data_IF_809871087557
#
_entry.id   IF_809871087557
#
_cell.length_a   1.000
_cell.length_b   1.000
_cell.length_c   1.000
_cell.angle_alpha   90.00
_cell.angle_beta   90.00
_cell.angle_gamma   90.00
#
_symmetry.space_group_name_H-M   'P 1'
#
loop_
_entity.id
_entity.type
_entity.pdbx_description
1 polymer ?
#
# COMPACT_ATOMS: atom_id res chain seq x y z
N UNK A 1 -24.94 2.53 29.39
CA UNK A 1 -24.12 1.78 28.79
C UNK A 1 -23.38 2.61 28.07
N UNK A 2 -23.72 2.67 28.02
CA UNK A 2 -23.02 2.83 27.23
C UNK A 2 -22.00 2.85 26.81
N UNK A 3 -21.76 3.00 25.95
CA UNK A 3 -21.21 2.83 25.09
C UNK A 3 -20.47 2.35 24.98
N UNK A 4 -20.49 2.47 24.58
CA UNK A 4 -19.64 2.17 24.02
C UNK A 4 -19.32 2.28 23.20
N UNK A 5 -18.63 2.27 22.77
CA UNK A 5 -18.36 1.71 22.32
C UNK A 5 -17.65 2.45 21.48
N UNK A 6 -17.40 2.72 20.85
CA UNK A 6 -17.34 3.39 19.90
C UNK A 6 -15.91 3.03 19.49
N UNK A 7 -16.05 2.76 19.11
CA UNK A 7 -15.34 2.04 18.34
C UNK A 7 -14.32 2.73 17.93
N UNK A 8 -13.85 2.34 17.71
CA UNK A 8 -13.15 3.24 16.94
C UNK A 8 -13.07 3.38 15.85
N UNK A 9 -13.92 3.63 15.83
CA UNK A 9 -14.27 4.47 15.11
C UNK A 9 -12.58 5.24 14.48
N UNK A 10 -12.35 4.86 14.69
CA UNK A 10 -11.23 5.30 14.23
C UNK A 10 -10.94 4.65 12.81
N UNK A 11 -11.36 3.45 12.86
CA UNK A 11 -11.46 2.90 11.75
C UNK A 11 -12.45 3.69 10.67
N UNK A 12 -13.17 4.45 10.74
CA UNK A 12 -14.21 5.03 10.08
C UNK A 12 -13.27 6.17 9.76
N UNK A 13 -12.71 6.57 10.86
CA UNK A 13 -11.85 8.01 10.35
C UNK A 13 -10.30 7.71 9.65
N UNK A 14 -9.85 6.33 9.79
CA UNK A 14 -9.18 6.11 9.02
C UNK A 14 -9.30 6.06 7.49
N UNK A 15 -10.59 6.11 7.11
CA UNK A 15 -10.46 5.48 5.98
C UNK A 15 -10.64 4.35 5.22
N UNK A 16 -10.63 4.10 4.29
CA UNK A 16 -10.70 2.28 3.79
C UNK A 16 -9.72 1.73 3.33
N UNK A 17 -9.55 0.36 3.06
CA UNK A 17 -8.50 -0.20 2.80
C UNK A 17 -9.05 -0.92 1.50
N UNK A 18 -8.12 -0.84 0.79
CA UNK A 18 -8.30 -1.50 -0.63
C UNK A 18 -6.53 -2.28 -0.70
N UNK A 19 -7.51 -3.46 -1.98
CA UNK A 19 -6.24 -4.63 -2.04
C UNK A 19 -5.93 -4.41 -3.83
N UNK A 20 -4.85 -4.01 -4.24
CA UNK A 20 -4.84 -3.99 -5.74
C UNK A 20 -3.63 -5.33 -6.43
N UNK A 21 -3.50 -5.46 -7.36
CA UNK A 21 -2.79 -6.36 -8.23
C UNK A 21 -2.00 -5.57 -9.70
N UNK A 22 -1.10 -5.16 -9.03
CA UNK A 22 -0.59 -4.78 -10.35
C UNK A 22 1.33 -4.64 -10.59
N UNK A 23 2.15 -4.18 -11.43
CA UNK A 23 3.12 -3.97 -11.81
C UNK A 23 4.10 -2.53 -10.98
N UNK A 24 5.32 -2.57 -10.25
CA UNK A 24 5.75 -1.90 -9.87
C UNK A 24 6.51 -0.93 -10.66
N UNK A 25 6.34 0.46 -10.84
CA UNK A 25 6.54 1.28 -11.74
C UNK A 25 7.79 2.53 -11.09
N UNK A 26 7.78 2.56 -9.82
CA UNK A 26 8.58 3.10 -9.19
C UNK A 26 8.53 2.54 -7.66
N UNK A 27 9.98 2.90 -6.85
CA UNK A 27 9.95 2.97 -5.44
C UNK A 27 10.98 3.98 -5.15
N UNK A 28 11.04 5.08 -4.15
CA UNK A 28 11.52 6.08 -4.22
C UNK A 28 12.08 5.67 -2.24
N UNK A 29 13.48 5.77 -2.49
CA UNK A 29 13.73 5.45 -0.94
C UNK A 29 14.54 6.48 0.08
N UNK A 30 14.72 7.65 -1.26
CA UNK A 30 15.52 8.90 -1.10
C UNK A 30 15.00 9.78 -0.31
N UNK A 31 14.04 10.03 -0.33
CA UNK A 31 12.95 10.82 0.76
C UNK A 31 12.42 9.84 1.26
N UNK A 32 11.93 10.51 2.41
CA UNK A 32 10.97 10.40 3.76
C UNK A 32 9.95 11.27 3.54
N UNK A 33 8.57 9.98 3.51
CA UNK A 33 8.84 8.63 3.62
C UNK A 33 8.96 7.94 2.46
N UNK A 34 9.23 6.90 2.52
CA UNK A 34 9.34 6.08 1.13
C UNK A 34 7.91 5.73 0.22
N UNK A 35 8.04 5.96 -0.74
CA UNK A 35 7.29 5.43 -1.57
C UNK A 35 7.31 4.12 -2.48
N UNK A 36 6.07 3.64 -2.96
CA UNK A 36 5.63 2.73 -3.97
C UNK A 36 4.96 2.99 -4.76
N UNK A 37 5.04 3.06 -5.99
CA UNK A 37 4.22 3.49 -6.99
C UNK A 37 3.27 2.07 -7.66
N UNK A 38 2.40 1.60 -7.81
CA UNK A 38 2.12 0.41 -8.66
C UNK A 38 0.75 0.87 -9.45
N UNK A 39 1.40 0.33 -11.07
CA UNK A 39 0.39 0.56 -11.84
C UNK A 39 -0.56 -0.60 -12.04
N UNK A 40 -1.97 -0.94 -11.87
CA UNK A 40 -2.86 -1.70 -12.38
C UNK A 40 -3.64 -1.53 -13.09
N UNK A 41 -3.47 -3.02 -13.38
CA UNK A 41 -4.92 -2.71 -15.20
C UNK A 41 -6.26 -2.67 -14.56
N UNK A 42 -7.34 -2.20 -14.69
CA UNK A 42 -8.38 -1.88 -14.89
C UNK A 42 -9.29 -2.12 -15.75
N UNK A 43 -9.13 -2.20 -16.93
CA UNK A 43 -9.92 -2.53 -17.98
C UNK A 43 -9.00 -2.75 -19.53
N UNK A 44 -9.01 -2.81 -20.42
CA UNK A 44 -7.90 -3.26 -21.53
C UNK A 44 -7.37 -2.16 -21.66
N UNK A 45 -8.15 -1.38 -21.74
CA UNK A 45 -7.42 0.06 -21.95
C UNK A 45 -7.22 1.24 -21.19
N UNK A 46 -7.82 0.93 -19.42
CA UNK A 46 -7.15 1.79 -18.36
C UNK A 46 -6.53 1.12 -17.47
N UNK A 47 -5.71 1.89 -17.02
CA UNK A 47 -4.54 2.16 -15.84
C UNK A 47 -5.02 2.79 -14.55
N UNK A 48 -4.40 2.01 -13.37
CA UNK A 48 -4.95 2.84 -12.07
C UNK A 48 -3.84 3.03 -12.07
N UNK A 49 -2.91 4.04 -11.22
CA UNK A 49 -1.83 4.25 -10.73
C UNK A 49 -2.31 4.58 -9.14
N UNK A 50 -1.24 3.64 -8.51
CA UNK A 50 -1.45 3.83 -6.97
C UNK A 50 -0.09 4.05 -6.13
N UNK A 51 0.07 5.42 -6.05
CA UNK A 51 1.75 5.76 -4.99
C UNK A 51 1.32 5.83 -3.64
N UNK A 52 1.75 4.57 -2.96
CA UNK A 52 1.58 4.75 -1.32
C UNK A 52 2.97 5.20 -0.87
N UNK A 53 2.91 5.74 0.41
CA UNK A 53 3.59 5.82 1.55
C UNK A 53 4.22 4.57 1.96
N UNK A 54 5.20 4.38 2.33
CA UNK A 54 5.79 3.25 2.57
C UNK A 54 6.74 3.86 4.63
N UNK A 55 5.89 3.30 5.76
CA UNK A 55 6.15 3.84 6.72
C UNK A 55 6.90 2.24 7.33
N UNK A 56 7.22 2.34 9.06
CA UNK A 56 7.98 1.36 9.19
C UNK A 56 6.88 0.15 9.55
N UNK A 57 5.15 0.35 9.60
CA UNK A 57 4.42 -0.22 9.65
C UNK A 57 4.16 -0.57 8.87
N UNK A 58 4.34 -0.84 7.24
CA UNK A 58 3.99 -1.41 6.38
C UNK A 58 5.22 -2.62 6.19
N UNK A 59 4.56 -3.89 5.89
CA UNK A 59 4.81 -5.16 6.01
C UNK A 59 5.10 -5.54 4.23
N UNK A 60 6.49 -5.79 4.02
CA UNK A 60 6.86 -5.77 3.01
C UNK A 60 6.99 -7.67 2.80
N UNK A 61 6.88 -8.47 2.14
CA UNK A 61 6.85 -9.98 2.10
C UNK A 61 7.16 -10.33 0.42
N UNK A 62 8.28 -11.15 0.56
CA UNK A 62 8.13 -12.17 -0.35
C UNK A 62 8.27 -13.40 -0.47
N UNK A 63 7.23 -14.45 -0.79
CA UNK A 63 7.29 -15.76 -0.65
C UNK A 63 7.04 -16.05 1.06
N UNK A 64 6.61 -14.91 1.63
CA UNK A 64 6.27 -15.05 3.18
C UNK A 64 7.61 -14.62 3.92
N UNK A 65 8.84 -14.31 3.34
CA UNK A 65 9.53 -13.91 4.23
C UNK A 65 9.58 -12.23 4.13
N UNK A 66 10.22 -11.11 5.03
CA UNK A 66 9.80 -9.94 5.21
C UNK A 66 11.55 -9.53 4.43
N UNK A 67 11.26 -8.75 3.24
CA UNK A 67 12.21 -8.49 2.96
C UNK A 67 12.69 -6.45 2.82
N UNK A 68 12.83 -5.84 2.14
CA UNK A 68 13.41 -4.76 2.18
C UNK A 68 12.75 -3.74 1.33
N UNK A 69 12.27 -3.09 1.31
CA UNK A 69 11.69 -2.12 0.17
C UNK A 69 12.33 -1.49 -0.58
N UNK A 70 13.88 -1.18 -0.84
CA UNK A 70 14.63 -0.91 -1.39
C UNK A 70 15.16 -2.26 -2.21
N UNK A 71 14.82 -3.71 -1.85
CA UNK A 71 15.11 -5.00 -2.85
C UNK A 71 14.00 -5.07 -3.63
N UNK A 72 12.72 -4.48 -4.12
CA UNK A 72 11.89 -4.46 -4.84
C UNK A 72 12.18 -3.67 -6.10
N UNK A 73 12.28 -4.22 -7.45
CA UNK A 73 12.35 -3.61 -8.65
C UNK A 73 11.27 -3.07 -9.78
N UNK A 74 11.58 -2.21 -10.22
CA UNK A 74 10.42 -1.73 -11.34
C UNK A 74 9.88 -2.98 -11.89
N UNK A 75 9.25 -3.51 -12.44
CA UNK A 75 8.29 -4.31 -13.27
C UNK A 75 7.92 -5.76 -12.36
N UNK A 76 8.05 -5.55 -10.91
CA UNK A 76 7.80 -6.49 -10.16
C UNK A 76 6.02 -6.97 -10.07
N UNK A 77 5.88 -7.26 -10.11
CA UNK A 77 4.34 -7.76 -9.72
C UNK A 77 3.96 -7.92 -8.25
N UNK A 78 3.23 -7.30 -7.71
CA UNK A 78 2.80 -7.31 -5.94
C UNK A 78 1.19 -7.24 -6.07
N UNK A 79 1.18 -7.47 -4.77
CA UNK A 79 -0.38 -7.62 -4.06
C UNK A 79 -0.27 -5.90 -3.33
N UNK A 80 -0.82 -5.41 -3.86
CA UNK A 80 -0.29 -3.75 -2.91
C UNK A 80 -1.57 -3.66 -1.77
N UNK A 81 -2.17 -3.31 -0.34
CA UNK A 81 -2.98 -3.14 0.86
C UNK A 81 -2.72 -2.09 1.18
N UNK A 82 -3.74 -0.98 0.41
CA UNK A 82 -3.30 0.31 0.70
C UNK A 82 -4.21 0.90 1.51
N UNK A 83 -4.67 1.80 3.00
CA UNK A 83 -5.43 2.91 3.14
C UNK A 83 -5.18 4.46 2.51
N UNK A 84 -6.10 4.43 2.71
CA UNK A 84 -6.73 6.08 2.04
C UNK A 84 -7.10 6.60 3.60
N UNK A 85 -6.28 7.66 3.68
CA UNK A 85 -6.16 8.79 4.86
C UNK A 85 -6.50 9.64 4.73
N UNK A 86 -6.80 11.01 5.61
CA UNK A 86 -6.71 12.39 5.25
C UNK A 86 -5.19 12.32 5.04
N UNK A 87 -4.54 12.23 5.43
CA UNK A 87 -3.40 12.74 5.17
C UNK A 87 -2.32 11.92 3.76
N UNK A 88 -3.31 11.46 3.29
CA UNK A 88 -2.71 10.32 2.08
C UNK A 88 -3.04 9.28 1.68
N UNK A 89 -1.93 8.55 1.30
CA UNK A 89 -2.51 6.50 1.19
C UNK A 89 -0.82 5.93 1.29
N UNK A 90 -1.50 5.13 2.21
CA UNK A 90 0.01 4.54 3.15
C UNK A 90 -0.45 3.19 2.86
N UNK A 91 0.71 2.41 2.44
CA UNK A 91 0.43 0.79 2.62
C UNK A 91 0.37 0.15 3.33
N UNK A 92 -0.25 -0.67 3.76
CA UNK A 92 -0.27 -1.79 4.83
C UNK A 92 0.66 -2.91 4.50
N UNK A 93 0.15 -3.60 3.29
CA UNK A 93 1.33 -5.11 2.80
C UNK A 93 1.35 -4.56 1.62
N UNK A 94 2.65 -5.20 1.39
CA UNK A 94 3.46 -5.63 0.01
C UNK A 94 3.82 -6.54 -0.05
N UNK A 95 3.31 -7.24 -1.49
CA UNK A 95 3.11 -8.62 -1.07
C UNK A 95 3.99 -9.08 -2.97
N UNK A 96 5.15 -8.82 -3.07
CA UNK A 96 5.83 -9.40 -3.89
C UNK A 96 5.77 -10.70 -4.65
N UNK A 97 5.47 -11.00 -5.90
CA UNK A 97 4.89 -12.47 -6.05
C UNK A 97 6.48 -12.49 -6.92
#
# INVERSE_FOLDING_TARGET
>A
MLLLCIPPDNEAASGRTYRVHGQVIAVNVAQSPHMIVVKTPLTKNNDMTVGAKVTAQTRIVRKGKRIALQTIREGEVVWLTYVKQRDGVFARIIQVQ
#
